data_IF_240470827998
#
_entry.id   IF_240470827998
#
_cell.length_a   1.000
_cell.length_b   1.000
_cell.length_c   1.000
_cell.angle_alpha   90.00
_cell.angle_beta   90.00
_cell.angle_gamma   90.00
#
_symmetry.space_group_name_H-M   'P 1'
#
loop_
_entity.id
_entity.type
_entity.pdbx_description
1 polymer ?
#
# COMPACT_ATOMS: atom_id res chain seq x y z
N UNK A 1 -6.13 31.11 51.14
CA UNK A 1 -5.47 32.29 50.54
C UNK A 1 -5.39 32.61 49.06
N UNK A 2 -6.47 33.54 48.97
CA UNK A 2 -6.47 34.59 47.85
C UNK A 2 -5.14 35.02 47.27
N UNK A 3 -5.09 35.35 46.14
CA UNK A 3 -4.78 36.59 45.89
C UNK A 3 -4.69 36.40 44.06
N UNK A 4 -6.02 37.29 43.97
CA UNK A 4 -6.60 37.73 42.86
C UNK A 4 -5.46 39.45 42.35
N UNK A 5 -5.43 39.17 40.96
CA UNK A 5 -4.91 40.46 40.40
C UNK A 5 -5.50 40.48 38.57
N UNK A 6 -6.20 40.83 38.22
CA UNK A 6 -6.66 42.20 37.39
C UNK A 6 -6.47 42.91 36.23
N UNK A 7 -6.91 42.74 34.79
CA UNK A 7 -6.88 43.52 33.43
C UNK A 7 -5.52 44.84 33.82
N UNK A 8 -5.34 44.79 32.36
CA UNK A 8 -5.79 46.21 31.67
C UNK A 8 -5.36 46.03 30.48
N UNK A 9 -6.75 46.40 29.94
CA UNK A 9 -7.24 46.71 28.36
C UNK A 9 -6.27 47.84 27.83
N UNK A 10 -5.90 48.28 26.75
CA UNK A 10 -5.65 49.87 25.65
C UNK A 10 -5.97 49.64 24.69
N UNK A 11 -6.93 50.34 24.23
CA UNK A 11 -7.53 50.84 22.92
C UNK A 11 -6.44 51.93 22.32
N UNK A 12 -5.89 51.98 21.47
CA UNK A 12 -5.57 53.20 20.76
C UNK A 12 -6.20 53.19 19.01
N UNK A 13 -7.23 54.00 18.67
CA UNK A 13 -7.88 54.61 17.73
C UNK A 13 -7.29 55.61 17.13
N UNK A 14 -7.59 55.44 15.42
CA UNK A 14 -6.98 57.09 14.57
C UNK A 14 -6.16 56.62 13.39
N UNK A 15 -6.48 56.88 12.22
CA UNK A 15 -7.51 57.44 11.37
C UNK A 15 -6.99 57.36 10.56
N UNK A 16 -8.11 57.59 9.08
CA UNK A 16 -7.93 57.89 7.52
C UNK A 16 -7.53 59.07 7.25
N UNK A 17 -6.99 58.64 5.92
CA UNK A 17 -6.53 59.70 4.95
C UNK A 17 -6.90 59.28 3.45
N UNK A 18 -7.84 60.09 2.37
CA UNK A 18 -8.22 59.07 1.52
C UNK A 18 -8.26 60.28 0.40
N UNK A 19 -8.32 59.91 -0.95
CA UNK A 19 -8.19 60.41 -2.43
C UNK A 19 -6.95 60.68 -2.94
N UNK A 20 -6.82 60.28 -4.64
CA UNK A 20 -7.30 60.83 -5.40
C UNK A 20 -7.27 60.46 -7.04
N UNK A 21 -8.79 60.01 -7.14
CA UNK A 21 -8.88 59.88 -8.79
C UNK A 21 -7.68 60.69 -9.78
N UNK A 22 -7.59 59.92 -11.15
CA UNK A 22 -7.02 60.36 -12.30
C UNK A 22 -7.38 59.07 -13.31
N UNK A 23 -8.69 59.62 -14.06
CA UNK A 23 -9.09 58.57 -15.68
C UNK A 23 -8.48 59.57 -16.76
N UNK A 24 -8.20 58.51 -16.93
CA UNK A 24 -7.89 58.59 -18.72
C UNK A 24 -8.47 57.71 -19.72
N UNK A 25 -9.29 57.55 -20.57
CA UNK A 25 -9.41 56.18 -21.72
C UNK A 25 -9.45 57.41 -22.81
N UNK A 26 -9.75 56.97 -24.20
CA UNK A 26 -9.25 55.49 -25.02
C UNK A 26 -8.34 55.88 -26.15
N UNK A 27 -7.53 54.63 -26.96
CA UNK A 27 -7.48 54.47 -28.29
C UNK A 27 -7.19 53.15 -28.45
N UNK A 28 -7.77 52.90 -29.36
CA UNK A 28 -7.98 51.74 -29.89
C UNK A 28 -6.97 51.26 -30.97
N UNK A 29 -6.54 50.49 -30.83
CA UNK A 29 -6.18 50.33 -32.35
C UNK A 29 -5.65 48.43 -32.20
N UNK A 30 -6.04 48.11 -33.57
CA UNK A 30 -6.22 46.70 -33.77
C UNK A 30 -4.51 46.08 -34.12
N UNK A 31 -4.35 45.22 -33.62
CA UNK A 31 -3.14 44.27 -34.49
C UNK A 31 -3.59 43.08 -34.24
N UNK A 32 -3.84 41.92 -35.06
CA UNK A 32 -3.75 40.63 -35.29
C UNK A 32 -2.06 40.29 -34.76
N UNK A 33 -1.67 39.72 -33.83
CA UNK A 33 -1.29 38.62 -33.83
C UNK A 33 -1.11 37.00 -32.86
N UNK A 34 -1.05 36.46 -33.92
CA UNK A 34 -0.69 34.74 -33.57
C UNK A 34 -0.14 34.73 -32.97
N UNK A 35 -0.32 34.69 -31.20
CA UNK A 35 0.77 34.10 -30.23
C UNK A 35 -0.04 32.63 -30.29
N UNK A 36 0.98 31.88 -30.70
CA UNK A 36 1.38 30.10 -30.38
C UNK A 36 1.56 30.22 -29.18
N UNK A 37 0.76 29.83 -28.02
CA UNK A 37 0.82 29.49 -26.33
C UNK A 37 1.54 28.28 -26.55
N UNK A 38 2.81 28.39 -26.47
CA UNK A 38 3.66 27.06 -26.21
C UNK A 38 3.38 27.66 -24.46
N UNK A 39 2.59 27.46 -23.84
CA UNK A 39 2.73 27.22 -22.38
C UNK A 39 3.50 26.52 -21.64
N UNK A 40 4.86 27.17 -21.24
CA UNK A 40 5.86 27.05 -20.58
C UNK A 40 5.03 27.60 -19.31
N UNK A 41 5.01 26.42 -18.28
CA UNK A 41 4.78 26.32 -16.98
C UNK A 41 6.20 26.00 -17.06
N UNK A 42 6.98 26.56 -16.46
CA UNK A 42 8.12 26.39 -15.36
C UNK A 42 7.54 26.45 -13.86
N UNK A 43 6.97 25.39 -13.66
CA UNK A 43 6.51 25.01 -12.36
C UNK A 43 6.56 23.97 -12.27
N UNK A 44 7.34 23.62 -10.86
CA UNK A 44 6.88 21.89 -10.32
C UNK A 44 6.06 21.61 -10.77
N UNK A 45 5.91 20.56 -10.77
CA UNK A 45 4.74 19.51 -10.66
C UNK A 45 4.46 18.35 -9.28
N UNK A 46 3.65 18.99 -8.25
CA UNK A 46 3.54 18.14 -7.31
C UNK A 46 2.66 17.34 -7.44
N UNK A 47 3.36 15.76 -7.27
CA UNK A 47 2.42 14.54 -7.59
C UNK A 47 1.92 14.17 -5.69
N UNK A 48 1.07 13.48 -5.94
CA UNK A 48 0.47 13.73 -4.20
C UNK A 48 0.03 11.80 -4.12
N UNK A 49 1.22 11.07 -3.47
CA UNK A 49 1.23 9.93 -3.02
C UNK A 49 0.39 9.11 -1.95
N UNK A 50 -0.43 8.36 -2.14
CA UNK A 50 -0.83 7.52 -0.82
C UNK A 50 -1.09 6.62 -1.19
N UNK A 51 0.39 6.03 0.00
CA UNK A 51 0.67 4.45 -0.13
C UNK A 51 0.90 3.82 1.04
N UNK A 52 0.35 2.45 0.90
CA UNK A 52 0.80 1.79 1.98
C UNK A 52 2.33 1.07 2.27
N UNK A 53 2.86 1.56 1.28
CA UNK A 53 4.64 0.95 1.43
C UNK A 53 5.73 1.45 2.70
N UNK A 54 6.46 1.05 3.29
CA UNK A 54 6.73 1.11 4.28
C UNK A 54 7.57 2.17 3.98
N UNK A 55 7.73 3.69 4.45
CA UNK A 55 8.49 4.99 4.61
C UNK A 55 9.95 5.07 3.38
N UNK A 56 10.99 4.37 4.16
CA UNK A 56 12.31 4.13 4.06
C UNK A 56 11.78 3.44 2.65
N UNK A 57 11.46 2.96 2.40
CA UNK A 57 11.64 2.17 0.67
C UNK A 57 10.53 3.11 0.01
N UNK A 58 9.75 3.76 -0.02
CA UNK A 58 9.36 4.61 -0.95
C UNK A 58 10.09 5.70 -1.39
N UNK A 59 11.13 6.30 -0.17
CA UNK A 59 11.86 7.45 0.04
C UNK A 59 13.16 7.20 -1.05
N UNK A 60 13.61 5.97 -0.65
CA UNK A 60 14.79 5.71 -1.85
C UNK A 60 13.62 5.66 -3.51
N UNK A 61 12.78 5.25 -4.02
CA UNK A 61 12.43 5.40 -5.37
C UNK A 61 12.20 6.87 -5.32
N UNK A 62 11.48 7.64 -4.51
CA UNK A 62 10.73 8.74 -4.81
C UNK A 62 12.30 9.79 -5.06
N UNK A 63 13.60 9.62 -4.20
CA UNK A 63 14.40 10.30 -4.65
C UNK A 63 15.00 10.15 -6.07
N UNK A 64 15.31 8.95 -6.54
CA UNK A 64 15.45 8.35 -7.97
C UNK A 64 14.69 8.79 -9.04
N UNK A 65 13.57 9.15 -8.66
CA UNK A 65 12.39 9.25 -9.66
C UNK A 65 12.52 10.63 -9.96
N UNK A 66 12.63 11.70 -8.66
CA UNK A 66 12.94 13.28 -8.54
C UNK A 66 14.52 13.49 -9.51
N UNK A 67 15.19 12.97 -9.25
CA UNK A 67 16.83 12.95 -9.61
C UNK A 67 16.06 13.03 -11.76
N UNK A 68 15.41 12.21 -11.71
CA UNK A 68 15.17 11.78 -13.15
C UNK A 68 14.23 12.67 -13.70
N UNK A 69 13.65 13.45 -13.17
CA UNK A 69 12.18 14.17 -13.26
C UNK A 69 12.54 15.37 -12.35
N UNK A 70 13.29 16.49 -12.74
CA UNK A 70 13.34 17.51 -11.85
C UNK A 70 12.43 18.45 -11.99
N UNK A 71 11.25 18.54 -12.96
CA UNK A 71 10.11 18.83 -12.76
C UNK A 71 8.99 18.66 -12.18
N UNK A 72 8.92 17.32 -11.13
CA UNK A 72 8.61 16.69 -10.45
C UNK A 72 9.07 16.52 -8.91
N UNK A 73 8.04 16.73 -8.09
CA UNK A 73 8.11 16.80 -6.33
C UNK A 73 7.22 15.77 -6.14
N UNK A 74 7.52 14.71 -5.02
CA UNK A 74 6.73 13.94 -4.87
C UNK A 74 6.44 14.12 -3.18
N UNK A 75 5.47 14.57 -3.52
CA UNK A 75 4.66 14.29 -1.69
C UNK A 75 4.02 12.54 -1.18
N UNK A 76 4.49 12.04 -0.26
CA UNK A 76 3.65 10.89 0.11
C UNK A 76 2.94 11.46 1.19
N UNK A 77 1.66 10.47 1.63
CA UNK A 77 0.90 10.44 3.05
C UNK A 77 1.02 8.64 2.79
N UNK A 78 1.67 8.24 4.05
CA UNK A 78 1.61 6.85 4.49
C UNK A 78 0.81 6.42 5.29
N UNK A 79 -0.06 5.24 4.91
CA UNK A 79 -0.65 4.39 6.27
C UNK A 79 -1.08 3.01 6.00
N UNK A 80 -1.60 2.18 6.71
CA UNK A 80 -2.12 0.85 6.01
C UNK A 80 -3.44 1.18 5.04
N UNK A 81 -3.67 0.52 4.29
CA UNK A 81 -4.65 0.54 3.35
C UNK A 81 -5.76 0.48 4.05
N UNK A 82 -6.10 -0.19 4.97
CA UNK A 82 -7.76 0.57 5.50
C UNK A 82 -7.84 1.75 6.10
N UNK A 83 -6.27 2.66 6.64
CA UNK A 83 -7.03 3.96 6.87
C UNK A 83 -6.78 4.45 5.62
N UNK A 84 -6.21 4.63 4.44
CA UNK A 84 -6.37 5.03 3.35
C UNK A 84 -7.67 5.00 2.86
N UNK A 85 -7.93 3.63 2.56
CA UNK A 85 -9.27 3.96 2.18
C UNK A 85 -10.49 4.83 2.51
N UNK A 86 -10.48 4.53 3.78
CA UNK A 86 -11.13 5.30 4.61
C UNK A 86 -10.90 6.97 4.81
N UNK A 87 -9.86 7.43 4.26
CA UNK A 87 -9.26 8.83 4.28
C UNK A 87 -9.91 8.96 2.79
N UNK A 88 -9.49 8.17 1.89
CA UNK A 88 -10.54 8.83 0.30
C UNK A 88 -11.58 8.78 0.32
N UNK A 89 -12.19 8.02 0.99
CA UNK A 89 -13.68 7.85 1.17
C UNK A 89 -14.39 9.37 1.56
N UNK A 90 -13.82 9.58 2.57
CA UNK A 90 -13.56 10.92 3.57
C UNK A 90 -13.41 11.91 2.74
N UNK A 91 -12.73 12.19 2.13
CA UNK A 91 -12.07 13.46 0.68
C UNK A 91 -13.08 13.31 -0.27
N UNK A 92 -13.77 12.44 -0.97
CA UNK A 92 -14.55 11.72 -1.75
C UNK A 92 -15.52 12.62 -1.24
N UNK A 93 -16.67 12.25 -0.31
CA UNK A 93 -17.67 12.47 0.73
C UNK A 93 -17.36 14.14 0.66
N UNK A 94 -16.35 14.88 0.70
CA UNK A 94 -16.06 16.21 0.96
C UNK A 94 -15.97 17.25 -0.22
N UNK A 95 -15.90 16.59 -1.36
CA UNK A 95 -15.96 17.01 -2.72
C UNK A 95 -14.73 16.71 -3.80
N UNK A 96 -14.36 15.91 -3.25
CA UNK A 96 -12.65 15.22 -4.22
C UNK A 96 -11.84 14.55 -3.53
N UNK A 97 -10.92 13.58 -3.93
CA UNK A 97 -10.13 12.93 -3.82
C UNK A 97 -8.69 14.26 -3.52
N UNK A 98 -7.97 13.94 -3.14
CA UNK A 98 -6.76 14.85 -2.66
C UNK A 98 -5.31 14.35 -3.33
N UNK A 99 -5.19 12.52 -3.44
CA UNK A 99 -3.90 11.64 -3.83
C UNK A 99 -4.27 12.16 -5.53
N UNK A 100 -3.02 12.15 -6.16
CA UNK A 100 -3.01 11.96 -7.58
C UNK A 100 -2.67 10.04 -7.86
N UNK A 101 -2.41 9.51 -7.27
CA UNK A 101 -1.92 8.20 -6.85
C UNK A 101 -2.16 7.52 -5.77
N UNK A 102 -2.73 6.43 -5.74
CA UNK A 102 -3.20 5.36 -5.23
C UNK A 102 -2.28 4.05 -5.13
N UNK A 103 -1.39 3.92 -4.74
CA UNK A 103 -0.27 2.82 -4.19
C UNK A 103 -0.41 1.90 -2.87
N UNK A 104 -1.28 0.48 -2.68
CA UNK A 104 -1.87 0.26 -1.44
C UNK A 104 -1.79 -1.58 -1.89
N UNK A 105 -1.99 -2.48 -1.01
CA UNK A 105 -1.77 -3.29 -1.11
C UNK A 105 -2.26 -4.54 -1.75
N UNK A 106 -3.43 -4.42 -1.83
CA UNK A 106 -4.41 -5.52 -2.72
C UNK A 106 -5.86 -4.68 -3.43
N UNK A 107 -5.52 -6.16 -4.82
CA UNK A 107 -6.28 -5.38 -5.98
C UNK A 107 -7.56 -5.26 -5.74
N UNK A 108 -8.09 -6.16 -4.60
CA UNK A 108 -9.95 -5.79 -4.49
C UNK A 108 -10.34 -3.97 -4.23
N UNK A 109 -9.21 -3.98 -3.19
CA UNK A 109 -9.56 -2.28 -3.18
C UNK A 109 -9.68 -1.71 -4.59
N UNK A 110 -9.28 -1.87 -5.47
CA UNK A 110 -8.39 -0.66 -7.03
C UNK A 110 -9.99 -1.38 -7.42
N UNK A 111 -10.36 -2.58 -7.40
CA UNK A 111 -11.69 -2.72 -8.22
C UNK A 111 -12.79 -1.52 -7.82
N UNK A 112 -12.72 -1.77 -6.30
CA UNK A 112 -13.69 -1.06 -6.07
C UNK A 112 -13.48 -0.08 -6.57
N UNK A 113 -12.32 0.79 -6.38
CA UNK A 113 -12.08 2.22 -7.40
C UNK A 113 -12.53 2.26 -8.78
N UNK A 114 -11.73 0.82 -9.19
CA UNK A 114 -12.59 1.14 -10.54
C UNK A 114 -13.82 0.89 -11.36
N UNK A 115 -14.64 0.39 -10.83
CA UNK A 115 -15.98 -0.20 -10.75
C UNK A 115 -16.51 1.33 -10.46
N UNK A 116 -16.66 2.30 -9.18
CA UNK A 116 -16.98 3.26 -9.23
C UNK A 116 -16.22 4.28 -9.84
N UNK A 117 -15.70 4.38 -11.25
CA UNK A 117 -14.91 4.98 -12.69
C UNK A 117 -14.20 6.47 -11.83
N UNK A 118 -13.44 6.41 -10.83
CA UNK A 118 -12.61 7.45 -10.11
C UNK A 118 -11.27 6.65 -10.62
N UNK A 119 -10.93 5.80 -10.85
CA UNK A 119 -9.79 5.89 -11.47
C UNK A 119 -9.41 5.97 -13.31
N UNK A 120 -8.41 6.55 -13.67
CA UNK A 120 -7.57 6.72 -14.92
C UNK A 120 -6.97 5.31 -15.58
N UNK A 121 -7.81 5.28 -17.49
CA UNK A 121 -6.68 4.79 -17.83
C UNK A 121 -5.36 4.96 -17.79
N UNK A 122 -4.82 4.01 -18.14
CA UNK A 122 -3.07 3.76 -18.03
C UNK A 122 -2.88 3.45 -19.17
N UNK A 123 -2.91 4.73 -19.73
CA UNK A 123 -2.63 5.18 -21.54
C UNK A 123 -1.08 4.71 -22.12
N UNK A 124 -0.72 5.21 -21.31
CA UNK A 124 0.84 5.81 -21.21
C UNK A 124 1.73 5.03 -20.20
N UNK A 125 1.51 3.97 -20.07
CA UNK A 125 2.21 2.82 -19.13
C UNK A 125 2.87 1.61 -19.86
N UNK A 126 3.84 1.51 -19.67
CA UNK A 126 3.98 0.17 -20.56
C UNK A 126 4.18 -1.00 -19.38
N UNK A 127 2.94 -1.73 -20.13
CA UNK A 127 3.09 -3.16 -19.03
C UNK A 127 3.38 -4.43 -19.74
N UNK A 128 4.12 -4.30 -20.65
CA UNK A 128 4.58 -5.34 -21.89
C UNK A 128 5.31 -6.94 -21.16
N UNK A 129 6.46 -5.60 -20.11
CA UNK A 129 7.40 -7.02 -19.18
C UNK A 129 6.60 -7.47 -17.57
N UNK A 130 5.93 -7.00 -17.83
CA UNK A 130 4.92 -7.25 -16.68
C UNK A 130 4.10 -8.38 -16.20
N UNK A 131 4.58 -9.38 -15.59
CA UNK A 131 4.13 -10.85 -15.80
C UNK A 131 2.09 -10.61 -15.43
N UNK A 132 1.51 -11.40 -16.34
CA UNK A 132 -0.30 -11.33 -16.44
C UNK A 132 -0.68 -11.48 -14.68
N UNK A 133 -0.36 -11.94 -14.62
CA UNK A 133 -1.18 -12.01 -12.64
C UNK A 133 -0.81 -10.46 -11.65
N UNK A 134 0.11 -9.76 -12.44
CA UNK A 134 0.49 -8.45 -12.09
C UNK A 134 -0.42 -7.14 -12.94
N UNK A 135 -1.23 -7.59 -14.08
CA UNK A 135 -2.48 -6.37 -15.09
C UNK A 135 -3.38 -6.56 -14.69
N UNK A 136 -4.07 -5.28 -15.26
CA UNK A 136 -5.15 -5.39 -14.84
C UNK A 136 -5.72 -5.48 -16.45
N UNK A 137 -6.92 -6.08 -16.39
CA UNK A 137 -7.59 -6.37 -18.10
C UNK A 137 -7.93 -5.06 -18.83
N UNK A 138 -8.34 -3.96 -17.81
CA UNK A 138 -8.72 -2.91 -18.21
C UNK A 138 -8.03 -1.88 -18.43
N UNK A 139 -6.64 -2.05 -18.09
CA UNK A 139 -5.39 -1.07 -17.60
C UNK A 139 -5.64 0.02 -16.85
N UNK A 140 -6.52 0.06 -15.45
CA UNK A 140 -7.07 1.08 -14.73
C UNK A 140 -5.83 0.91 -13.43
N UNK A 141 -5.08 -0.45 -13.10
CA UNK A 141 -4.01 -0.26 -12.16
C UNK A 141 -3.06 -1.26 -12.72
N UNK A 142 -1.77 -1.31 -12.12
CA UNK A 142 -0.89 -2.03 -12.07
C UNK A 142 0.14 -2.32 -11.30
N UNK A 143 -0.05 -3.94 -10.80
CA UNK A 143 1.09 -4.47 -9.63
C UNK A 143 2.23 -4.07 -9.68
N UNK A 144 3.38 -3.87 -8.73
CA UNK A 144 3.97 -3.44 -8.72
C UNK A 144 5.43 -4.76 -8.51
N UNK A 145 4.88 -5.17 -7.94
CA UNK A 145 5.53 -6.67 -6.74
C UNK A 145 4.75 -7.60 -6.11
N UNK A 146 5.26 -8.70 -5.93
CA UNK A 146 4.62 -10.29 -5.93
C UNK A 146 5.05 -9.94 -4.16
N UNK A 147 3.87 -10.29 -3.22
CA UNK A 147 3.52 -10.38 -2.11
C UNK A 147 3.09 -11.18 -1.19
N UNK A 148 4.04 -12.48 -1.36
CA UNK A 148 3.41 -13.96 -0.68
C UNK A 148 3.17 -13.01 0.97
N UNK A 149 2.41 -14.26 1.57
CA UNK A 149 2.06 -14.32 2.68
C UNK A 149 2.27 -15.85 3.34
N UNK A 150 3.03 -15.69 4.23
CA UNK A 150 3.79 -17.00 4.65
C UNK A 150 3.32 -17.25 6.10
N UNK A 151 4.03 -18.45 6.39
CA UNK A 151 3.99 -18.66 8.16
C UNK A 151 5.69 -18.34 8.23
N UNK A 152 5.94 -17.20 9.20
CA UNK A 152 7.11 -17.30 9.64
C UNK A 152 7.77 -17.71 10.87
N UNK A 153 8.47 -18.13 11.53
CA UNK A 153 8.83 -18.76 12.75
C UNK A 153 10.48 -17.78 13.48
N UNK A 154 10.29 -17.84 14.52
CA UNK A 154 11.74 -17.54 15.31
C UNK A 154 12.51 -19.02 15.66
N UNK A 155 13.49 -18.99 15.02
CA UNK A 155 14.84 -20.04 14.56
C UNK A 155 15.54 -20.25 16.17
N UNK A 156 15.53 -19.81 17.05
CA UNK A 156 15.86 -20.10 18.47
C UNK A 156 14.86 -20.76 18.96
N UNK A 157 13.68 -20.48 18.44
CA UNK A 157 12.52 -21.38 19.67
C UNK A 157 12.28 -22.68 18.49
N UNK A 158 11.94 -22.93 17.45
CA UNK A 158 11.76 -24.05 16.31
C UNK A 158 13.04 -23.89 15.09
N UNK A 159 13.03 -25.16 14.56
CA UNK A 159 14.26 -25.50 13.85
C UNK A 159 12.82 -25.75 12.72
N UNK A 160 13.77 -26.25 11.38
CA UNK A 160 13.00 -26.27 10.47
C UNK A 160 12.07 -27.93 10.20
N UNK A 161 12.45 -28.59 11.07
CA UNK A 161 12.10 -30.00 11.34
C UNK A 161 10.74 -29.63 12.16
N UNK A 162 10.52 -28.67 12.92
CA UNK A 162 9.46 -28.74 13.81
C UNK A 162 8.78 -27.15 13.58
N UNK A 163 8.90 -26.59 12.54
CA UNK A 163 8.16 -25.32 12.25
C UNK A 163 6.59 -26.29 11.29
N UNK A 164 5.82 -24.76 11.79
CA UNK A 164 4.52 -25.36 10.76
C UNK A 164 5.21 -25.15 9.24
N UNK A 165 4.55 -26.12 8.77
CA UNK A 165 4.58 -26.15 7.50
C UNK A 165 3.14 -26.04 6.62
N UNK A 166 2.13 -25.74 7.16
CA UNK A 166 0.97 -25.63 6.62
C UNK A 166 -0.14 -24.60 7.12
N UNK A 167 -0.94 -24.38 6.33
CA UNK A 167 -1.98 -23.31 7.57
C UNK A 167 -3.13 -24.36 8.19
N UNK A 168 -3.17 -25.59 7.95
CA UNK A 168 -3.89 -26.64 8.93
C UNK A 168 -3.02 -26.88 9.96
N UNK A 169 -1.69 -26.90 9.96
CA UNK A 169 -0.93 -26.90 11.38
C UNK A 169 -0.89 -25.92 12.14
N UNK A 170 -1.18 -24.36 12.07
CA UNK A 170 -1.62 -23.12 12.94
C UNK A 170 -2.56 -23.78 14.05
N UNK A 171 -3.74 -24.21 13.55
CA UNK A 171 -4.57 -25.05 14.26
C UNK A 171 -4.58 -25.97 15.33
N UNK A 172 -3.45 -26.71 16.10
CA UNK A 172 -2.92 -27.60 16.62
C UNK A 172 -2.42 -26.76 17.56
N UNK A 173 -3.37 -27.29 19.18
CA UNK A 173 -2.85 -26.92 20.26
C UNK A 173 -1.91 -26.51 20.85
N UNK A 174 -0.85 -27.15 20.14
CA UNK A 174 0.46 -27.24 20.78
C UNK A 174 0.97 -25.00 20.08
N UNK A 175 0.07 -24.86 19.54
CA UNK A 175 0.24 -23.19 19.25
C UNK A 175 -0.51 -21.96 19.26
N UNK A 176 -1.06 -22.92 21.10
CA UNK A 176 -2.52 -21.67 21.24
C UNK A 176 -1.87 -20.65 22.13
N UNK A 177 -1.91 -19.65 22.21
CA UNK A 177 -1.17 -18.42 22.38
C UNK A 177 0.18 -18.19 22.53
N UNK A 178 0.84 -18.65 20.85
CA UNK A 178 1.90 -18.52 20.53
C UNK A 178 1.79 -17.84 18.80
N UNK A 179 0.36 -17.75 18.87
CA UNK A 179 0.14 -16.80 17.35
C UNK A 179 0.77 -15.56 17.03
N UNK A 180 1.07 -14.72 16.33
CA UNK A 180 0.48 -13.49 16.07
C UNK A 180 0.47 -13.46 14.66
N UNK A 181 -0.85 -12.40 14.20
CA UNK A 181 -1.57 -12.13 12.97
C UNK A 181 -1.67 -10.64 12.54
N UNK A 182 -1.64 -10.04 11.69
CA UNK A 182 -1.86 -8.76 11.66
C UNK A 182 -3.46 -8.32 11.39
N UNK A 183 -4.18 -7.42 11.85
CA UNK A 183 -5.26 -6.83 11.77
C UNK A 183 -6.16 -6.68 10.33
N UNK A 184 -6.99 -7.26 9.91
CA UNK A 184 -7.31 -7.20 8.99
C UNK A 184 -8.08 -6.07 8.34
N UNK A 185 -8.66 -5.43 9.47
CA UNK A 185 -9.25 -3.86 9.80
C UNK A 185 -8.06 -2.78 8.64
N UNK A 186 -6.53 -3.29 9.04
CA UNK A 186 -5.72 -2.10 8.95
C UNK A 186 -5.01 -2.52 7.70
N UNK A 187 -4.04 -3.80 7.52
CA UNK A 187 -3.61 -4.35 6.86
C UNK A 187 -4.34 -4.72 5.47
N UNK A 188 -3.98 -4.45 4.19
CA UNK A 188 -4.62 -4.68 3.50
C UNK A 188 -4.49 -6.28 2.86
N UNK A 189 -3.43 -6.52 2.58
CA UNK A 189 -2.45 -8.12 2.87
C UNK A 189 -3.57 -9.39 3.64
N UNK A 190 -3.75 -8.65 4.78
CA UNK A 190 -4.39 -9.55 6.23
C UNK A 190 -5.59 -9.25 5.44
N UNK A 191 -6.67 -8.69 4.69
CA UNK A 191 -7.53 -8.45 4.64
C UNK A 191 -7.95 -9.33 3.51
N UNK A 192 -7.13 -9.48 2.56
CA UNK A 192 -7.26 -10.56 1.14
C UNK A 192 -6.87 -11.88 1.81
N UNK A 193 -5.87 -11.92 2.81
CA UNK A 193 -5.70 -13.27 3.17
C UNK A 193 -7.11 -13.85 4.22
N UNK A 194 -7.61 -13.21 4.98
CA UNK A 194 -8.90 -13.65 5.15
C UNK A 194 -9.96 -13.51 4.56
N UNK A 195 -10.06 -13.20 3.45
CA UNK A 195 -10.76 -13.34 2.13
C UNK A 195 -10.73 -14.87 1.27
N UNK A 196 -9.29 -15.31 0.87
CA UNK A 196 -8.86 -16.09 0.11
C UNK A 196 -8.73 -17.40 1.14
N UNK A 197 -8.42 -17.05 2.14
CA UNK A 197 -8.56 -18.33 3.38
C UNK A 197 -10.30 -18.42 3.65
N UNK A 198 -11.14 -17.77 3.58
CA UNK A 198 -12.93 -17.76 3.92
C UNK A 198 -13.05 -18.47 2.73
N UNK A 199 -13.29 -18.56 1.65
CA UNK A 199 -13.53 -18.71 0.82
C UNK A 199 -12.71 -20.12 -0.11
N UNK A 200 -11.79 -20.66 0.90
CA UNK A 200 -10.86 -21.70 0.70
C UNK A 200 -11.57 -23.08 0.73
N UNK A 201 -11.62 -24.32 0.05
CA UNK A 201 -12.81 -25.25 0.00
C UNK A 201 -12.04 -25.97 1.38
N UNK A 202 -10.77 -26.04 1.38
CA UNK A 202 -10.58 -27.09 2.57
C UNK A 202 -9.58 -26.01 4.24
N UNK A 203 -9.82 -25.00 3.48
CA UNK A 203 -9.62 -24.08 5.21
C UNK A 203 -10.74 -23.36 5.51
N UNK A 204 -11.40 -22.11 4.86
CA UNK A 204 -12.81 -22.00 5.09
C UNK A 204 -13.03 -21.44 6.72
N UNK A 205 -14.05 -21.36 6.80
CA UNK A 205 -14.68 -20.88 8.22
C UNK A 205 -14.85 -21.04 9.29
N UNK A 206 -14.41 -22.60 9.11
CA UNK A 206 -14.03 -23.49 10.20
C UNK A 206 -12.48 -23.21 10.80
N UNK A 207 -11.76 -23.41 9.39
CA UNK A 207 -10.36 -22.93 10.07
C UNK A 207 -9.74 -22.00 10.59
N UNK A 208 -10.59 -20.81 10.30
CA UNK A 208 -10.44 -19.38 10.90
C UNK A 208 -11.41 -19.27 12.70
N UNK A 209 -12.61 -20.25 12.71
CA UNK A 209 -12.93 -20.46 13.61
C UNK A 209 -11.70 -20.72 14.79
N UNK A 210 -10.92 -22.30 14.32
CA UNK A 210 -10.08 -22.76 15.19
C UNK A 210 -8.82 -21.86 15.36
N UNK A 211 -8.04 -21.15 14.46
CA UNK A 211 -7.03 -20.07 14.45
C UNK A 211 -7.68 -19.36 15.76
N UNK A 212 -9.26 -18.90 15.73
CA UNK A 212 -9.86 -18.19 16.85
C UNK A 212 -9.64 -18.70 18.47
N UNK A 213 -9.93 -20.12 18.32
CA UNK A 213 -9.76 -21.05 19.28
C UNK A 213 -8.05 -21.04 19.71
N UNK A 214 -7.08 -20.92 19.30
CA UNK A 214 -5.33 -20.70 19.34
C UNK A 214 -5.46 -19.74 20.24
N UNK A 215 -5.86 -18.32 20.18
CA UNK A 215 -6.11 -16.93 21.07
C UNK A 215 -4.94 -16.57 20.59
N UNK A 216 -4.74 -16.25 18.61
CA UNK A 216 -3.60 -15.17 17.93
C UNK A 216 -3.78 -13.77 18.97
N UNK A 217 -2.73 -13.43 18.88
CA UNK A 217 -1.84 -11.76 18.95
C UNK A 217 -2.59 -11.62 17.46
N UNK A 218 -3.39 -10.61 17.42
CA UNK A 218 -3.17 -9.67 16.54
C UNK A 218 -2.61 -8.42 16.99
N UNK A 219 -1.96 -8.21 15.94
CA UNK A 219 -0.79 -6.86 15.88
C UNK A 219 -1.29 -5.82 14.66
N UNK A 220 -1.30 -4.44 14.95
CA UNK A 220 -1.61 -3.53 14.07
C UNK A 220 -1.38 -4.13 12.85
N UNK A 221 -0.92 -4.48 12.12
CA UNK A 221 0.09 -4.70 10.97
C UNK A 221 1.04 -5.51 10.67
N UNK A 222 1.83 -6.06 9.30
CA UNK A 222 2.48 -6.91 9.05
C UNK A 222 3.94 -6.58 9.68
N UNK A 223 4.16 -5.24 9.68
CA UNK A 223 5.86 -4.87 10.56
C UNK A 223 6.11 -5.29 12.13
N UNK A 224 4.76 -5.03 12.95
CA UNK A 224 4.74 -5.44 14.09
C UNK A 224 4.32 -6.58 14.78
N UNK A 225 4.16 -7.56 13.59
CA UNK A 225 3.58 -9.03 13.57
C UNK A 225 4.98 -9.20 13.13
N UNK A 226 5.55 -9.10 12.20
CA UNK A 226 7.34 -9.54 11.90
C UNK A 226 8.18 -9.79 13.36
N UNK A 227 8.03 -8.15 13.86
CA UNK A 227 8.70 -8.28 14.95
C UNK A 227 8.51 -8.89 16.32
N UNK A 228 7.34 -9.04 16.38
CA UNK A 228 6.68 -9.77 17.43
C UNK A 228 7.39 -10.77 17.57
N UNK A 229 7.42 -11.89 16.05
CA UNK A 229 8.27 -12.99 15.48
C UNK A 229 9.32 -13.14 15.81
N UNK A 230 10.01 -12.12 15.64
CA UNK A 230 11.74 -12.03 15.75
C UNK A 230 12.25 -11.95 17.30
N UNK A 231 11.18 -11.20 17.86
CA UNK A 231 11.65 -10.67 19.40
C UNK A 231 11.31 -12.05 20.11
N UNK A 232 10.25 -13.10 19.86
CA UNK A 232 10.12 -14.55 20.60
C UNK A 232 8.84 -14.73 21.17
N UNK A 233 8.35 -13.43 21.51
CA UNK A 233 7.03 -13.48 22.25
C UNK A 233 5.96 -13.99 21.42
N UNK A 234 5.65 -14.25 20.53
CA UNK A 234 4.76 -14.69 19.94
C UNK A 234 5.63 -15.49 18.67
N UNK A 235 5.97 -16.48 18.70
CA UNK A 235 7.09 -16.93 18.35
C UNK A 235 6.75 -18.03 16.74
N UNK A 236 5.31 -17.72 16.40
CA UNK A 236 5.28 -18.33 15.09
C UNK A 236 4.13 -16.97 14.91
N UNK A 237 3.90 -16.95 13.46
CA UNK A 237 2.91 -16.10 12.77
C UNK A 237 2.50 -16.17 11.12
N UNK A 238 1.49 -15.01 11.08
CA UNK A 238 1.19 -15.44 9.63
C UNK A 238 1.87 -13.41 9.34
N UNK A 239 2.49 -13.90 7.98
CA UNK A 239 3.25 -12.39 7.68
C UNK A 239 3.73 -12.04 6.61
N UNK A 240 3.73 -11.02 5.90
CA UNK A 240 4.65 -11.24 4.28
C UNK A 240 5.70 -11.52 4.32
N UNK A 241 6.01 -12.01 3.50
CA UNK A 241 7.36 -12.65 3.24
C UNK A 241 8.93 -11.58 3.14
N UNK A 242 8.72 -10.41 2.76
CA UNK A 242 9.85 -9.88 2.54
C UNK A 242 10.21 -9.06 3.74
N UNK A 243 9.31 -8.90 4.88
CA UNK A 243 9.45 -8.39 6.50
C UNK A 243 10.46 -9.13 6.70
N UNK A 244 10.01 -11.11 6.27
CA UNK A 244 10.68 -12.05 7.34
C UNK A 244 11.97 -11.79 6.70
N UNK A 245 12.55 -11.44 5.59
CA UNK A 245 13.60 -11.10 5.04
C UNK A 245 14.30 -10.37 5.70
N UNK A 246 13.87 -8.97 5.65
CA UNK A 246 14.39 -7.53 5.78
C UNK A 246 14.74 -7.75 7.56
N UNK A 247 14.25 -8.43 8.20
CA UNK A 247 14.66 -9.13 10.05
C UNK A 247 15.94 -10.04 9.96
N UNK A 248 15.86 -11.06 8.94
CA UNK A 248 16.62 -11.89 8.62
C UNK A 248 17.86 -11.50 8.58
N UNK A 249 18.08 -10.75 7.45
CA UNK A 249 19.17 -9.89 6.75
C UNK A 249 19.90 -9.12 7.99
N UNK A 250 18.94 -8.48 8.74
CA UNK A 250 19.53 -7.49 9.75
C UNK A 250 19.68 -8.94 11.58
N UNK A 251 19.27 -9.41 10.92
CA UNK A 251 20.62 -10.94 11.98
C UNK A 251 19.25 -11.08 12.78
N UNK A 252 17.85 -10.87 12.79
CA UNK A 252 17.16 -11.22 13.44
C UNK A 252 16.81 -13.02 13.29
N UNK A 253 16.30 -13.48 14.57
CA UNK A 253 16.33 -15.12 14.44
C UNK A 253 15.08 -15.22 13.86
N UNK A 254 14.67 -15.01 12.88
CA UNK A 254 13.14 -15.61 12.15
C UNK A 254 13.66 -15.87 10.96
N UNK A 255 12.46 -17.23 9.92
CA UNK A 255 12.24 -17.28 8.63
C UNK A 255 11.34 -17.56 8.70
N UNK A 256 11.51 -17.74 6.89
CA UNK A 256 9.57 -18.35 6.46
C UNK A 256 9.61 -19.31 6.38
N UNK A 257 8.48 -19.85 6.33
CA UNK A 257 7.97 -21.68 6.10
C UNK A 257 6.68 -21.20 5.04
N UNK A 258 7.20 -21.38 3.57
CA UNK A 258 5.67 -21.60 3.10
C UNK A 258 5.23 -22.59 2.66
N UNK A 259 3.79 -22.34 2.91
CA UNK A 259 2.56 -23.71 3.24
C UNK A 259 2.74 -23.95 2.53
N UNK A 260 1.75 -25.61 2.73
CA UNK A 260 2.03 -27.26 1.56
C UNK A 260 0.25 -26.51 0.98
N UNK A 261 -0.55 -26.13 1.34
CA UNK A 261 -1.24 -25.43 0.48
C UNK A 261 -1.92 -24.50 -0.45
N UNK A 262 -0.20 -23.56 -0.09
CA UNK A 262 -0.04 -22.67 -1.11
C UNK A 262 -0.16 -21.24 -0.32
N UNK A 263 0.36 -20.05 -0.79
CA UNK A 263 0.86 -18.79 -0.45
C UNK A 263 -0.63 -18.09 -0.66
N UNK A 264 -1.39 -17.21 0.25
CA UNK A 264 -2.31 -16.51 -0.92
C UNK A 264 -0.93 -14.70 -0.90
N UNK A 265 -1.16 -14.28 -1.74
CA UNK A 265 0.00 -13.15 -2.69
C UNK A 265 -1.03 -11.66 -2.91
N UNK A 266 -0.06 -10.89 -2.42
CA UNK A 266 -0.45 -9.89 -3.24
C UNK A 266 0.16 -9.00 -4.07
N UNK A 267 -0.33 -8.56 -5.49
CA UNK A 267 0.67 -7.69 -6.43
C UNK A 267 1.13 -6.18 -6.31
N UNK A 268 0.48 -5.27 -4.93
CA UNK A 268 0.47 -4.22 -4.80
C UNK A 268 0.65 -2.95 -5.72
N UNK A 269 -0.69 -2.78 -6.63
CA UNK A 269 -1.27 -2.81 -7.23
C UNK A 269 -1.11 -0.79 -6.89
N UNK A 270 -0.62 0.13 -8.37
CA UNK A 270 -0.77 1.12 -8.05
C UNK A 270 -1.78 1.52 -9.08
N UNK A 271 -2.30 2.31 -9.33
CA UNK A 271 -3.09 3.71 -10.20
C UNK A 271 -3.26 5.09 -9.95
N UNK A 272 -3.81 5.29 -10.79
CA UNK A 272 -3.70 7.20 -11.27
C UNK A 272 -5.39 7.64 -11.43
N UNK A 273 -5.70 8.48 -10.02
CA UNK A 273 -7.06 9.10 -10.08
C UNK A 273 -7.49 9.69 -10.84
N UNK A 274 -9.01 9.28 -11.67
CA UNK A 274 -9.24 10.40 -13.03
C UNK A 274 -8.97 11.78 -12.64
N UNK A 275 -9.18 12.39 -12.04
CA UNK A 275 -9.80 14.11 -11.65
C UNK A 275 -8.09 14.34 -10.76
N UNK A 276 -7.06 13.70 -10.91
CA UNK A 276 -5.69 14.44 -10.83
C UNK A 276 -5.45 15.28 -11.91
N UNK A 277 -5.26 16.47 -11.58
CA UNK A 277 -4.43 17.70 -11.99
C UNK A 277 -2.68 17.06 -13.00
N UNK A 278 -2.30 15.98 -12.18
CA UNK A 278 -0.73 15.41 -12.73
C UNK A 278 -0.81 14.16 -13.31
N UNK A 279 -1.54 13.99 -14.44
CA UNK A 279 -1.84 12.31 -15.25
C UNK A 279 -0.58 12.24 -15.56
N UNK A 280 -0.01 13.22 -16.36
CA UNK A 280 1.43 12.80 -17.19
C UNK A 280 2.28 12.37 -16.57
N UNK A 281 2.71 13.59 -14.82
CA UNK A 281 3.75 12.88 -13.64
C UNK A 281 3.51 11.61 -13.09
N UNK A 282 1.96 11.50 -13.13
CA UNK A 282 1.87 9.76 -12.05
C UNK A 282 1.87 8.78 -13.48
N UNK A 283 1.63 8.87 -14.52
CA UNK A 283 1.51 7.83 -15.45
C UNK A 283 3.80 7.56 -15.72
N UNK A 284 4.40 8.18 -15.33
CA UNK A 284 5.72 8.76 -15.78
C UNK A 284 6.41 8.27 -14.33
N UNK A 285 5.52 8.12 -13.20
CA UNK A 285 6.35 7.64 -11.93
C UNK A 285 5.87 6.21 -11.71
N UNK A 286 4.58 5.91 -12.50
CA UNK A 286 4.53 4.15 -12.80
C UNK A 286 4.85 3.93 -13.96
N UNK A 287 5.48 4.18 -14.58
CA UNK A 287 6.55 3.34 -15.80
C UNK A 287 8.22 3.27 -15.23
N UNK A 288 8.47 4.60 -13.89
CA UNK A 288 9.15 4.70 -13.11
C UNK A 288 9.76 3.49 -12.62
N UNK A 289 8.79 3.17 -11.71
CA UNK A 289 8.39 2.24 -10.74
C UNK A 289 8.64 0.52 -11.74
N UNK A 290 8.19 0.90 -13.05
CA UNK A 290 8.06 -0.95 -13.34
C UNK A 290 9.35 -0.66 -14.20
N UNK A 291 10.47 0.05 -13.98
CA UNK A 291 11.46 0.31 -15.17
C UNK A 291 12.35 -1.30 -14.36
N UNK A 292 13.22 -1.91 -15.44
CA UNK A 292 14.15 -2.85 -15.05
C UNK A 292 14.83 -2.07 -13.35
N UNK A 293 15.25 -0.99 -13.86
CA UNK A 293 16.49 -0.37 -12.61
C UNK A 293 15.68 -0.36 -11.40
N UNK A 294 14.30 0.06 -11.31
CA UNK A 294 13.77 -0.10 -9.99
C UNK A 294 13.04 -1.11 -9.45
N UNK A 295 12.89 -2.27 -10.36
CA UNK A 295 12.36 -3.50 -10.66
C UNK A 295 13.23 -4.40 -9.15
N UNK A 296 14.78 -3.79 -10.35
CA UNK A 296 16.06 -4.76 -9.57
C UNK A 296 16.07 -3.50 -7.90
N UNK A 297 15.54 -2.76 -7.84
CA UNK A 297 15.63 -2.37 -6.57
C UNK A 297 14.87 -2.84 -5.59
N UNK A 298 13.61 -2.90 -5.80
CA UNK A 298 12.47 -3.86 -5.46
C UNK A 298 12.83 -5.56 -4.60
N UNK A 299 14.17 -6.30 -5.93
CA UNK A 299 14.82 -7.03 -5.28
C UNK A 299 15.32 -6.97 -4.48
N UNK A 300 16.08 -5.45 -4.51
CA UNK A 300 17.29 -5.07 -3.56
C UNK A 300 16.48 -5.24 -1.74
N UNK A 301 15.38 -4.44 -1.90
CA UNK A 301 14.57 -4.05 -1.13
C UNK A 301 13.73 -5.65 -0.89
N UNK A 302 14.02 -6.50 -0.63
CA UNK A 302 13.65 -7.63 -0.34
C UNK A 302 12.27 -8.25 -1.39
N UNK A 303 11.71 -7.48 -2.33
CA UNK A 303 10.15 -7.82 -2.98
C UNK A 303 10.38 -9.38 -3.99
N UNK A 304 9.53 -9.55 -4.12
CA UNK A 304 9.90 -10.53 -5.67
C UNK A 304 8.80 -9.20 -6.55
N UNK A 305 9.88 -9.32 -7.52
CA UNK A 305 9.45 -8.09 -8.78
C UNK A 305 8.24 -8.53 -9.63
N UNK A 306 7.71 -8.06 -10.56
CA UNK A 306 6.97 -8.34 -11.37
C UNK A 306 7.32 -8.29 -12.93
N UNK A 307 8.53 -8.40 -13.25
CA UNK A 307 9.21 -8.71 -14.30
C UNK A 307 10.84 -10.01 -14.09
N UNK A 308 10.08 -10.62 -14.27
CA UNK A 308 10.91 -12.32 -14.70
C UNK A 308 12.07 -11.93 -14.61
N UNK A 309 12.76 -11.14 -15.73
CA UNK A 309 14.11 -10.95 -15.86
C UNK A 309 15.01 -10.62 -14.99
N UNK A 310 14.68 -9.96 -13.51
CA UNK A 310 15.43 -8.97 -12.73
C UNK A 310 15.90 -10.18 -11.85
N UNK A 311 15.18 -11.18 -11.68
CA UNK A 311 16.07 -12.27 -10.85
C UNK A 311 14.61 -12.31 -9.34
N UNK A 312 15.02 -12.65 -8.01
CA UNK A 312 14.73 -13.21 -7.11
C UNK A 312 15.55 -12.59 -5.74
N UNK A 313 15.11 -11.79 -4.38
CA UNK A 313 15.88 -11.59 -3.50
C UNK A 313 16.60 -12.60 -2.85
N UNK A 314 17.84 -12.95 -2.74
CA UNK A 314 18.38 -13.64 -2.12
C UNK A 314 18.38 -15.26 -2.69
N UNK A 315 17.65 -15.90 -1.36
CA UNK A 315 17.72 -17.01 -1.83
C UNK A 315 16.14 -17.53 -1.20
N UNK A 316 15.18 -16.21 -1.98
CA UNK A 316 13.69 -16.89 -2.29
C UNK A 316 13.45 -17.40 -3.22
N UNK A 317 12.43 -18.24 -3.54
CA UNK A 317 12.17 -18.64 -4.47
C UNK A 317 11.54 -17.79 -5.54
N UNK A 318 11.39 -18.44 -6.74
CA UNK A 318 10.97 -17.68 -7.82
C UNK A 318 8.83 -17.88 -7.63
N UNK A 319 8.35 -16.35 -8.40
CA UNK A 319 6.95 -17.06 -7.85
C UNK A 319 6.31 -18.38 -8.68
N UNK A 320 7.19 -18.81 -9.93
CA UNK A 320 6.75 -20.13 -10.20
C UNK A 320 6.95 -21.24 -9.38
N UNK A 321 7.98 -21.28 -7.75
CA UNK A 321 8.58 -22.29 -7.28
C UNK A 321 7.61 -22.13 -6.20
N UNK A 322 6.71 -20.94 -5.86
CA UNK A 322 6.08 -21.02 -4.64
C UNK A 322 4.82 -21.66 -4.74
N UNK A 323 3.98 -22.73 -4.22
CA UNK A 323 2.60 -22.40 -3.95
C UNK A 323 1.86 -21.90 -3.62
N UNK A 324 0.81 -21.10 -4.87
CA UNK A 324 0.13 -20.28 -4.47
C UNK A 324 -1.40 -20.50 -4.53
N UNK A 325 -2.05 -20.02 -3.19
CA UNK A 325 -3.79 -19.77 -3.52
C UNK A 325 -3.92 -18.87 -4.25
N UNK A 326 -4.71 -19.83 -5.62
CA UNK A 326 -5.44 -19.36 -6.57
C UNK A 326 -6.86 -18.67 -6.00
N UNK A 327 -7.42 -17.11 -6.27
CA UNK A 327 -8.78 -17.03 -6.20
C UNK A 327 -9.42 -15.99 -7.22
N UNK A 328 -10.22 -16.20 -7.05
CA UNK A 328 -11.28 -15.53 -8.00
C UNK A 328 -11.36 -14.01 -7.51
N UNK A 329 -10.87 -13.31 -8.84
CA UNK A 329 -10.75 -11.51 -7.56
C UNK A 329 -12.18 -11.06 -7.67
N UNK A 330 -13.12 -11.06 -8.58
CA UNK A 330 -14.41 -10.71 -8.74
C UNK A 330 -15.49 -11.14 -6.66
N UNK A 331 -14.76 -12.44 -6.60
CA UNK A 331 -15.20 -13.64 -5.18
C UNK A 331 -14.44 -12.94 -4.04
N UNK A 332 -13.47 -12.51 -4.01
CA UNK A 332 -12.58 -11.72 -3.13
C UNK A 332 -12.61 -10.58 -2.92
N UNK A 333 -13.00 -9.85 -3.97
CA UNK A 333 -13.74 -8.25 -3.98
C UNK A 333 -15.40 -8.17 -3.22
N UNK A 334 -16.14 -8.82 -3.61
CA UNK A 334 -17.50 -8.83 -3.27
C UNK A 334 -17.40 -9.47 -1.27
N UNK A 335 -16.48 -10.69 -1.12
CA UNK A 335 -16.89 -11.19 0.10
C UNK A 335 -15.98 -10.71 0.94
N UNK A 336 -15.14 -9.15 0.42
CA UNK A 336 -13.95 -8.78 1.48
C UNK A 336 -14.63 -8.39 2.80
N UNK A 337 -15.41 -7.38 3.04
CA UNK A 337 -16.41 -6.41 3.87
C UNK A 337 -16.55 -8.00 5.15
N UNK A 338 -17.17 -9.16 4.64
CA UNK A 338 -17.71 -10.14 5.62
C UNK A 338 -16.45 -10.84 5.99
N UNK A 339 -15.47 -11.54 5.28
CA UNK A 339 -14.49 -12.10 5.46
C UNK A 339 -13.97 -11.53 6.53
N UNK A 340 -13.58 -10.13 6.80
CA UNK A 340 -12.60 -9.36 7.14
C UNK A 340 -13.57 -9.09 8.64
N UNK A 341 -14.73 -8.89 8.59
CA UNK A 341 -15.31 -8.63 9.79
C UNK A 341 -15.67 -10.44 10.14
N UNK A 342 -15.54 -11.36 9.98
CA UNK A 342 -15.86 -12.77 10.01
C UNK A 342 -14.76 -13.28 10.73
N UNK A 343 -13.39 -12.78 10.12
CA UNK A 343 -11.83 -13.17 11.18
C UNK A 343 -12.03 -12.21 12.05
N UNK A 344 -12.47 -10.67 12.40
CA UNK A 344 -12.06 -10.27 13.59
C UNK A 344 -13.39 -10.86 14.85
N UNK A 345 -14.30 -11.64 14.48
CA UNK A 345 -15.28 -11.70 14.96
C UNK A 345 -14.32 -13.36 15.85
N UNK A 346 -13.81 -14.54 14.89
CA UNK A 346 -13.18 -15.38 15.28
C UNK A 346 -12.06 -15.25 16.57
N UNK A 347 -11.17 -14.09 16.53
CA UNK A 347 -9.94 -13.62 17.13
C UNK A 347 -10.30 -12.77 18.19
N UNK A 348 -11.54 -12.37 18.79
CA UNK A 348 -11.64 -11.55 19.73
C UNK A 348 -11.31 -12.36 21.00
#
# INVERSE_FOLDING_TARGET
MRTTRTLTALLATGSVAALLTACSEPSEESADTNADSTGSTDGNVTLTVYTSEPEEKVDEINQAFEEANPDVQVEVYRAGTGDLTARLEAEKTAGGIEADIFWAADAPTFETYKEAGDLAELTDVDTSEVIEAAQDADNMYVGTRIIPTVIAYNTDVYDQDNAPASWQALTDEEYQGKLVMPDPSVSGAAAYNATVWKGDDALGEDWITKIGENQPMIAKSNGPTSQEIAGGGHPVGVVVDYLVRDLADAGSPITTSYPEEGAPFITEPIAVFKDSDAQDAAQRYINFILSEEVQKLAVEQNYLPVIDSVGTPGDAPSLNDIPLMEADLESVTNDREDAVAFFQNAVK
#
